data_IF_193878361783
#
_entry.id   IF_193878361783
#
_cell.length_a   1.000
_cell.length_b   1.000
_cell.length_c   1.000
_cell.angle_alpha   90.00
_cell.angle_beta   90.00
_cell.angle_gamma   90.00
#
_symmetry.space_group_name_H-M   'P 1'
#
loop_
_entity.id
_entity.type
_entity.pdbx_description
1 polymer ?
#
# COMPACT_ATOMS: atom_id res chain seq x y z
N UNK A 1 12.99 -4.28 -1.96
CA UNK A 1 11.85 -2.56 -1.81
C UNK A 1 11.24 -2.03 -2.90
N UNK A 2 10.26 -1.76 -2.66
CA UNK A 2 9.20 -1.20 -3.44
C UNK A 2 8.44 -0.29 -2.40
N UNK A 3 8.15 0.70 -3.51
CA UNK A 3 7.30 2.06 -3.50
C UNK A 3 5.42 1.17 -3.88
N UNK A 4 4.70 1.41 -2.54
CA UNK A 4 3.39 1.81 -2.75
C UNK A 4 2.82 2.73 -3.08
N UNK A 5 1.95 3.13 -3.49
CA UNK A 5 0.98 4.10 -3.63
C UNK A 5 -0.43 3.58 -3.90
N UNK A 6 -1.40 4.33 -2.44
CA UNK A 6 -2.90 3.83 -2.60
C UNK A 6 -3.26 5.60 -3.12
N UNK A 7 -4.11 5.53 -4.46
CA UNK A 7 -4.86 6.53 -4.54
C UNK A 7 -6.45 6.86 -3.94
N UNK A 8 -6.50 7.64 -3.28
CA UNK A 8 -8.05 8.03 -3.21
C UNK A 8 -8.45 8.93 -3.63
N UNK A 9 -9.43 9.38 -4.25
CA UNK A 9 -10.82 10.22 -4.91
C UNK A 9 -11.45 11.23 -3.99
N UNK A 10 -11.01 12.56 -3.66
CA UNK A 10 -11.14 13.61 -2.88
C UNK A 10 -13.11 13.96 -2.97
N UNK A 11 -13.54 14.59 -2.38
CA UNK A 11 -15.10 14.84 -2.24
C UNK A 11 -15.19 15.80 -3.69
N UNK A 12 -14.06 16.67 -3.97
CA UNK A 12 -13.84 17.48 -5.22
C UNK A 12 -13.19 17.21 -6.99
N UNK A 13 -13.01 15.66 -6.57
CA UNK A 13 -12.91 14.47 -7.68
C UNK A 13 -11.59 14.41 -7.90
N UNK A 14 -10.40 15.25 -7.36
CA UNK A 14 -9.26 15.06 -7.68
C UNK A 14 -8.86 14.12 -6.17
N UNK A 15 -7.37 13.31 -6.67
CA UNK A 15 -7.08 12.34 -6.41
C UNK A 15 -6.22 12.70 -5.24
N UNK A 16 -6.03 12.38 -3.93
CA UNK A 16 -5.03 12.32 -2.97
C UNK A 16 -3.75 11.00 -3.41
N UNK A 17 -2.61 11.31 -3.12
CA UNK A 17 -2.02 9.54 -3.05
C UNK A 17 -1.06 9.83 -1.87
N UNK A 18 -1.28 8.42 -1.39
CA UNK A 18 -0.41 7.62 -0.07
C UNK A 18 0.58 7.02 -0.58
N UNK A 19 2.09 7.12 -0.42
CA UNK A 19 3.34 6.46 -1.04
C UNK A 19 4.06 6.05 0.18
N UNK A 20 4.05 4.75 0.41
CA UNK A 20 4.89 4.24 1.61
C UNK A 20 6.28 3.25 0.88
N UNK A 21 7.40 3.22 1.46
CA UNK A 21 8.89 2.93 0.88
C UNK A 21 8.29 1.62 1.49
N UNK A 22 8.16 0.54 1.22
CA UNK A 22 7.87 -1.08 1.92
C UNK A 22 9.18 -1.76 1.55
N UNK A 23 9.38 -2.83 2.99
CA UNK A 23 9.77 -4.39 2.47
C UNK A 23 8.74 -5.25 3.27
N UNK A 24 8.72 -6.41 2.63
CA UNK A 24 7.99 -7.65 2.78
C UNK A 24 9.01 -8.53 3.76
N UNK A 25 8.37 -8.69 4.90
CA UNK A 25 8.67 -9.78 5.47
C UNK A 25 7.80 -11.46 5.52
N UNK A 26 8.05 -12.15 5.53
CA UNK A 26 7.73 -13.83 5.64
C UNK A 26 8.44 -14.25 7.01
N UNK A 27 7.64 -14.63 7.51
CA UNK A 27 8.14 -15.76 8.54
C UNK A 27 9.23 -15.05 9.73
N UNK A 28 9.08 -13.33 9.33
CA UNK A 28 10.54 -13.04 10.16
C UNK A 28 12.16 -12.47 9.20
N UNK A 29 11.35 -13.46 8.08
CA UNK A 29 12.63 -13.19 7.16
C UNK A 29 12.32 -12.22 5.90
N UNK A 30 13.20 -10.89 5.33
CA UNK A 30 12.99 -10.31 4.48
C UNK A 30 12.73 -10.56 2.77
N UNK A 31 11.83 -10.65 2.26
CA UNK A 31 11.62 -11.36 0.82
C UNK A 31 11.34 -10.47 0.24
N UNK A 32 11.98 -11.31 -1.33
CA UNK A 32 11.73 -10.04 -2.38
C UNK A 32 10.23 -9.50 -2.67
N UNK A 33 9.77 -8.51 -2.89
CA UNK A 33 8.59 -7.73 -2.52
C UNK A 33 8.07 -7.28 -4.11
N UNK A 34 7.10 -8.43 -4.66
CA UNK A 34 6.52 -8.23 -5.97
C UNK A 34 5.26 -7.15 -6.04
N UNK A 35 5.33 -5.92 -6.42
CA UNK A 35 4.01 -5.67 -6.57
C UNK A 35 3.37 -4.77 -7.71
N UNK A 36 2.07 -5.44 -7.99
CA UNK A 36 1.49 -4.52 -9.29
C UNK A 36 0.37 -4.06 -8.63
N UNK A 37 -0.04 -3.42 -9.91
CA UNK A 37 -1.26 -1.73 -9.52
C UNK A 37 -3.00 -3.09 -10.29
N UNK A 38 -3.70 -2.77 -10.43
CA UNK A 38 -4.85 -3.31 -10.79
C UNK A 38 -5.58 -1.99 -10.26
N UNK A 39 -6.06 -0.95 -11.30
CA UNK A 39 -7.02 0.06 -10.35
C UNK A 39 -6.69 0.71 -9.53
N UNK A 40 -7.08 0.79 -8.52
CA UNK A 40 -6.73 1.54 -7.27
C UNK A 40 -6.26 0.36 -6.04
N UNK A 41 -6.33 -0.83 -6.95
CA UNK A 41 -5.68 -2.09 -5.69
C UNK A 41 -4.17 -2.35 -6.09
N UNK A 42 -3.50 -2.26 -4.83
CA UNK A 42 -2.15 -2.73 -5.31
C UNK A 42 -1.89 -4.25 -4.62
N UNK A 43 -1.78 -5.04 -5.50
CA UNK A 43 -1.77 -6.38 -5.78
C UNK A 43 0.42 -7.05 -5.45
N UNK A 44 0.05 -7.60 -3.67
CA UNK A 44 1.32 -7.52 -3.68
C UNK A 44 1.36 -9.20 -3.72
N UNK A 45 2.16 -10.20 -4.54
CA UNK A 45 2.46 -11.45 -4.43
C UNK A 45 3.15 -11.71 -3.32
N UNK A 46 3.05 -13.02 -2.38
CA UNK A 46 3.70 -13.10 -1.56
C UNK A 46 3.85 -14.41 -1.61
N UNK A 47 4.98 -14.72 -0.95
CA UNK A 47 5.31 -16.46 -1.09
C UNK A 47 4.42 -17.26 0.27
N UNK A 48 4.60 -18.81 -0.21
CA UNK A 48 4.00 -19.64 1.19
C UNK A 48 4.75 -18.98 2.12
N UNK A 49 3.63 -18.84 3.48
CA UNK A 49 4.18 -18.23 4.95
C UNK A 49 3.70 -19.65 5.89
N UNK A 50 4.46 -19.74 6.57
CA UNK A 50 4.07 -20.97 7.82
C UNK A 50 3.22 -20.53 8.79
N UNK A 51 4.03 -18.97 9.56
CA UNK A 51 3.33 -18.08 10.07
C UNK A 51 2.44 -16.70 10.57
N UNK A 52 3.93 -16.06 9.45
CA UNK A 52 3.12 -14.25 9.78
C UNK A 52 3.87 -13.84 7.96
N UNK A 53 2.59 -12.74 7.80
CA UNK A 53 3.67 -12.07 6.77
C UNK A 53 3.43 -10.42 6.81
N UNK A 54 4.44 -9.68 7.22
CA UNK A 54 4.36 -8.44 7.46
C UNK A 54 4.81 -7.43 6.29
N UNK A 55 4.06 -6.52 6.16
CA UNK A 55 4.38 -4.80 5.09
C UNK A 55 5.20 -4.36 6.33
N UNK A 56 6.37 -3.69 6.42
CA UNK A 56 6.84 -2.43 6.70
C UNK A 56 7.47 -1.68 6.10
N UNK A 57 6.77 -0.71 6.65
CA UNK A 57 7.53 1.09 6.15
C UNK A 57 8.82 1.34 6.36
N UNK A 58 9.46 1.75 5.32
CA UNK A 58 11.06 1.56 5.80
C UNK A 58 11.14 3.04 6.22
N UNK A 59 10.29 3.86 5.68
CA UNK A 59 10.37 5.56 6.24
C UNK A 59 9.11 5.84 6.22
N UNK A 60 8.80 7.30 6.65
CA UNK A 60 8.07 8.00 7.01
C UNK A 60 7.03 7.72 5.82
N UNK A 61 5.63 8.21 6.07
CA UNK A 61 4.87 7.99 4.70
C UNK A 61 4.85 9.14 4.16
N UNK A 62 4.55 9.11 3.03
CA UNK A 62 4.38 10.55 1.77
C UNK A 62 3.05 10.59 1.66
N UNK A 63 2.80 11.81 1.87
CA UNK A 63 1.50 12.30 1.18
C UNK A 63 1.07 13.57 0.45
N UNK A 64 0.28 12.65 -0.56
CA UNK A 64 0.20 13.96 -2.11
C UNK A 64 -1.10 14.05 -2.05
N UNK A 65 -1.48 15.75 -1.44
CA UNK A 65 -3.17 16.86 -1.61
C UNK A 65 -3.04 17.47 -2.77
N UNK A 66 -4.02 17.71 -3.26
CA UNK A 66 -3.57 18.29 -4.56
C UNK A 66 -4.33 20.45 -3.47
N UNK A 67 -3.35 21.23 -4.53
CA UNK A 67 -2.73 22.45 -4.04
C UNK A 67 -4.52 22.77 -3.70
N UNK A 68 -4.57 23.90 -2.66
CA UNK A 68 -5.74 24.82 -2.45
C UNK A 68 -7.26 23.37 -1.60
N UNK A 69 -6.60 22.25 -1.85
CA UNK A 69 -7.95 21.11 -0.91
C UNK A 69 -8.86 22.09 0.32
N UNK A 70 -9.75 21.98 0.12
CA UNK A 70 -10.32 21.99 1.63
C UNK A 70 -11.31 20.97 2.04
N UNK A 71 -10.98 20.55 3.32
CA UNK A 71 -11.64 19.40 3.82
C UNK A 71 -11.17 18.32 4.52
N UNK A 72 -11.68 17.23 4.81
CA UNK A 72 -10.19 16.13 5.38
C UNK A 72 -10.17 15.39 4.26
N UNK A 73 -8.76 14.63 4.58
CA UNK A 73 -8.07 13.68 3.81
C UNK A 73 -7.96 12.25 4.51
N UNK A 74 -8.42 11.10 4.36
CA UNK A 74 -8.51 9.82 4.79
C UNK A 74 -7.83 9.31 3.71
N UNK A 75 -6.91 8.94 3.44
CA UNK A 75 -6.34 7.32 2.49
C UNK A 75 -6.22 6.06 3.26
N UNK A 76 -7.89 5.53 2.99
CA UNK A 76 -7.74 3.81 3.86
C UNK A 76 -6.60 3.22 3.40
N UNK A 77 -6.10 2.35 3.96
CA UNK A 77 -5.74 1.67 3.98
C UNK A 77 -6.23 -0.27 4.02
N UNK A 78 -6.87 -0.82 3.09
CA UNK A 78 -7.66 -1.99 3.49
C UNK A 78 -6.58 -3.31 2.94
N UNK A 79 -6.57 -4.60 4.01
CA UNK A 79 -5.50 -5.37 3.23
C UNK A 79 -6.59 -6.93 3.64
N UNK A 80 -6.87 -7.16 2.37
CA UNK A 80 -7.42 -8.29 2.28
C UNK A 80 -6.50 -9.28 1.25
N UNK A 81 -6.79 -10.90 2.11
CA UNK A 81 -5.33 -11.99 2.02
C UNK A 81 -6.49 -12.87 1.28
N UNK A 82 -6.20 -13.02 0.05
CA UNK A 82 -6.74 -14.33 -0.57
C UNK A 82 -5.71 -15.96 -1.10
N UNK A 83 -5.99 -16.60 -0.86
CA UNK A 83 -5.38 -18.00 -0.33
C UNK A 83 -6.20 -18.80 -1.77
N UNK A 84 -5.55 -18.72 -3.16
CA UNK A 84 -5.40 -19.87 -4.02
C UNK A 84 -5.20 -21.34 -3.32
N UNK A 85 -6.00 -22.07 -3.11
CA UNK A 85 -5.86 -23.58 -2.74
C UNK A 85 -5.59 -24.36 -3.80
#
# INVERSE_FOLDING_TARGET
>A
MAYITVKRTLGDGRDARLTLKTTLMVDGQRTTLTVGQRGEDVIITVPAATRQVELRSDAPAELEVPANYRGNVQVPVEVEGVSVS
#
